data_IF_447836424788
#
_entry.id   IF_447836424788
#
_cell.length_a   1.000
_cell.length_b   1.000
_cell.length_c   1.000
_cell.angle_alpha   90.00
_cell.angle_beta   90.00
_cell.angle_gamma   90.00
#
_symmetry.space_group_name_H-M   'P 1'
#
loop_
_entity.id
_entity.type
_entity.pdbx_description
1 polymer ?
#
# COMPACT_ATOMS: atom_id res chain seq x y z
N UNK A 1 22.82 -8.13 -0.41
CA UNK A 1 21.77 -9.27 0.18
C UNK A 1 20.59 -9.19 -1.00
N UNK A 2 20.24 -10.61 -1.36
CA UNK A 2 18.54 -10.45 -1.68
C UNK A 2 17.90 -9.53 -0.72
N UNK A 3 16.80 -8.57 -1.82
CA UNK A 3 15.49 -7.62 -0.98
C UNK A 3 14.75 -8.20 -0.95
N UNK A 4 14.46 -8.27 0.95
CA UNK A 4 13.05 -8.74 1.15
C UNK A 4 11.77 -7.94 0.70
N UNK A 5 11.68 -6.63 1.01
CA UNK A 5 10.84 -6.09 0.65
C UNK A 5 10.93 -4.91 -0.51
N UNK A 6 9.93 -5.01 -1.55
CA UNK A 6 10.48 -3.88 -2.61
C UNK A 6 9.02 -2.93 -2.59
N UNK A 7 9.44 -1.77 -2.78
CA UNK A 7 8.07 -0.89 -2.53
C UNK A 7 8.58 0.25 -3.25
N UNK A 8 7.09 0.79 -4.19
CA UNK A 8 6.86 1.39 -5.06
C UNK A 8 6.18 2.64 -4.34
N UNK A 9 6.81 4.36 -4.52
CA UNK A 9 5.59 5.00 -3.61
C UNK A 9 5.39 6.27 -5.24
N UNK A 10 3.88 6.52 -5.12
CA UNK A 10 3.80 7.68 -5.74
C UNK A 10 3.91 9.03 -5.43
N UNK A 11 4.98 9.20 -4.77
CA UNK A 11 5.24 10.29 -4.48
C UNK A 11 6.83 10.23 -3.92
N UNK A 12 7.83 11.34 -3.81
CA UNK A 12 9.07 10.94 -3.14
C UNK A 12 9.14 11.35 -1.55
N UNK A 13 8.24 12.32 -0.72
CA UNK A 13 8.03 12.27 0.50
C UNK A 13 7.34 11.34 1.13
N UNK A 14 6.41 10.69 0.74
CA UNK A 14 5.89 9.69 1.23
C UNK A 14 6.94 8.20 1.25
N UNK A 15 7.70 7.76 0.09
CA UNK A 15 8.66 7.21 0.13
C UNK A 15 9.43 7.63 0.97
N UNK A 16 9.99 8.75 1.40
CA UNK A 16 11.17 9.03 2.07
C UNK A 16 10.83 8.43 3.92
N UNK A 17 9.31 9.02 4.01
CA UNK A 17 8.67 8.44 5.20
C UNK A 17 8.38 6.98 5.47
N UNK A 18 8.06 6.14 4.55
CA UNK A 18 8.38 4.57 4.59
C UNK A 18 9.30 4.18 4.29
N UNK A 19 10.55 4.57 4.28
CA UNK A 19 12.32 4.27 4.04
C UNK A 19 12.73 4.61 5.56
N UNK A 20 12.05 5.72 6.20
CA UNK A 20 12.40 6.21 7.39
C UNK A 20 11.71 5.30 8.55
N UNK A 21 10.50 5.06 8.50
CA UNK A 21 9.90 4.31 9.35
C UNK A 21 10.45 2.29 9.38
N UNK A 22 10.90 1.95 8.13
CA UNK A 22 11.33 0.92 8.10
C UNK A 22 12.52 0.71 8.65
N UNK A 23 13.55 1.89 8.40
CA UNK A 23 14.82 1.66 9.18
C UNK A 23 14.45 2.06 10.42
N UNK A 24 13.97 2.61 11.12
CA UNK A 24 13.38 3.06 12.28
C UNK A 24 12.89 1.52 13.47
N UNK A 25 12.42 0.66 12.48
CA UNK A 25 11.97 -0.73 12.96
C UNK A 25 12.80 -1.63 12.78
N UNK A 26 14.26 -1.39 12.16
CA UNK A 26 14.97 -2.47 11.87
C UNK A 26 15.02 -3.37 10.59
N UNK A 27 14.81 -2.44 9.62
CA UNK A 27 14.87 -3.16 8.55
C UNK A 27 15.29 -1.87 7.57
N UNK A 28 16.73 -1.71 7.69
CA UNK A 28 17.15 -0.73 6.67
C UNK A 28 16.69 -0.70 5.32
N UNK A 29 16.77 0.81 4.90
CA UNK A 29 16.11 0.28 3.40
C UNK A 29 16.70 1.46 2.57
N UNK A 30 17.05 1.32 1.22
CA UNK A 30 17.78 2.28 0.36
C UNK A 30 16.33 2.78 -0.58
N UNK A 31 16.36 4.46 -0.61
CA UNK A 31 15.29 4.82 -1.81
C UNK A 31 16.41 5.18 -2.71
N UNK A 32 15.74 4.75 -3.96
CA UNK A 32 15.86 5.34 -5.50
C UNK A 32 14.78 6.26 -5.93
N UNK A 33 15.04 7.48 -6.92
CA UNK A 33 14.22 8.15 -7.13
C UNK A 33 14.36 8.26 -8.49
N UNK A 34 13.06 7.58 -8.92
CA UNK A 34 12.54 7.14 -10.17
C UNK A 34 12.99 5.69 -10.65
N UNK A 35 12.69 5.05 -11.54
CA UNK A 35 12.83 3.07 -11.61
C UNK A 35 14.20 3.64 -11.93
N UNK A 36 14.81 2.40 -11.45
CA UNK A 36 16.68 2.47 -11.65
C UNK A 36 16.59 2.39 -13.05
N UNK A 37 18.15 2.16 -13.61
CA UNK A 37 18.17 1.52 -14.52
C UNK A 37 18.68 0.01 -14.67
N UNK A 38 18.69 -0.93 -15.27
CA UNK A 38 19.04 -2.47 -15.40
C UNK A 38 20.48 -2.00 -15.07
N UNK A 39 21.48 -1.47 -15.13
CA UNK A 39 23.13 -1.47 -14.64
C UNK A 39 23.29 -0.89 -13.65
N UNK A 40 22.19 -0.32 -12.59
CA UNK A 40 21.92 -0.41 -11.11
C UNK A 40 22.21 -1.62 -10.21
N UNK A 41 23.60 -1.40 -9.45
CA UNK A 41 24.14 -2.51 -8.57
C UNK A 41 23.09 -3.07 -7.50
N UNK A 42 22.72 -4.47 -7.05
CA UNK A 42 22.11 -4.93 -5.84
C UNK A 42 22.48 -4.16 -5.07
N UNK A 43 20.60 -3.75 -4.23
CA UNK A 43 21.05 -2.97 -3.21
C UNK A 43 21.56 -4.27 -2.04
N UNK A 44 22.69 -3.67 -0.84
CA UNK A 44 23.03 -3.87 -0.09
C UNK A 44 21.70 -3.92 1.09
N UNK A 45 20.84 -3.78 1.28
CA UNK A 45 19.80 -3.91 2.43
C UNK A 45 18.37 -4.48 2.28
N UNK A 46 17.99 -4.96 3.16
CA UNK A 46 16.52 -6.01 2.65
C UNK A 46 15.19 -4.97 2.31
N UNK A 47 15.28 -3.67 2.01
CA UNK A 47 14.59 -3.39 1.81
C UNK A 47 14.97 -1.96 0.54
N UNK A 48 14.33 -1.68 -0.67
CA UNK A 48 14.38 -0.92 -1.81
C UNK A 48 13.33 -0.54 -1.99
N UNK A 49 13.28 1.10 -1.98
CA UNK A 49 11.71 2.13 -2.05
C UNK A 49 11.89 2.62 -3.71
N UNK A 50 11.74 2.81 -4.13
CA UNK A 50 11.21 3.12 -5.74
C UNK A 50 10.45 4.67 -5.68
N UNK A 51 10.85 5.81 -5.29
CA UNK A 51 9.87 6.65 -5.44
C UNK A 51 9.75 7.16 -6.96
N UNK A 52 8.55 7.75 -7.22
CA UNK A 52 7.73 7.68 -8.34
C UNK A 52 7.16 9.33 -7.77
N UNK A 53 6.87 10.13 -9.22
CA UNK A 53 5.80 11.23 -9.30
C UNK A 53 4.81 10.88 -10.29
N UNK A 54 4.14 9.80 -9.19
CA UNK A 54 3.02 9.05 -10.26
C UNK A 54 1.84 9.84 -9.36
N UNK A 55 1.67 10.42 -8.57
CA UNK A 55 0.18 10.54 -8.06
C UNK A 55 -0.51 11.22 -9.08
N UNK A 56 -0.23 12.51 -9.18
CA UNK A 56 -1.21 12.83 -10.42
C UNK A 56 -0.42 12.86 -12.01
N UNK A 57 0.08 12.41 -12.04
CA UNK A 57 0.15 12.06 -13.44
C UNK A 57 -0.76 11.32 -14.67
N UNK A 58 -0.50 11.08 -15.59
CA UNK A 58 -1.46 10.36 -16.50
C UNK A 58 -1.72 8.56 -16.13
N UNK A 59 -2.98 8.25 -16.25
CA UNK A 59 -2.86 7.35 -15.04
C UNK A 59 -1.73 5.90 -16.18
N UNK A 60 -1.91 6.29 -17.40
CA UNK A 60 -1.04 5.24 -18.53
C UNK A 60 0.47 5.21 -17.79
N UNK A 61 0.82 6.48 -17.78
CA UNK A 61 2.20 6.72 -17.39
C UNK A 61 2.62 6.19 -15.79
N UNK A 62 1.60 6.08 -15.12
CA UNK A 62 1.76 5.98 -13.62
C UNK A 62 1.73 4.36 -13.32
N UNK A 63 1.10 3.53 -14.51
CA UNK A 63 0.81 2.76 -14.42
C UNK A 63 2.03 2.09 -15.06
N UNK A 64 2.70 2.48 -16.06
CA UNK A 64 4.13 2.15 -17.09
C UNK A 64 5.05 1.71 -16.06
N UNK A 65 5.33 3.38 -15.38
CA UNK A 65 6.23 3.56 -14.30
C UNK A 65 6.07 2.73 -13.45
N UNK A 66 5.11 2.31 -12.80
CA UNK A 66 5.30 1.18 -11.18
C UNK A 66 5.50 -0.16 -11.68
N UNK A 67 4.90 -0.56 -13.09
CA UNK A 67 4.98 -1.93 -13.48
C UNK A 67 6.79 -2.21 -13.67
N UNK A 68 7.26 -1.12 -14.48
CA UNK A 68 8.87 -1.13 -13.94
C UNK A 68 9.28 -1.16 -13.24
N UNK A 69 9.02 -0.17 -12.48
CA UNK A 69 9.12 -0.26 -10.76
C UNK A 69 9.69 -2.20 -10.01
N UNK A 70 8.54 -2.37 -10.24
CA UNK A 70 8.06 -3.73 -9.99
C UNK A 70 8.65 -4.58 -10.11
N UNK A 71 9.11 -4.49 -11.57
CA UNK A 71 9.93 -5.72 -12.42
C UNK A 71 11.84 -5.22 -11.81
N UNK A 72 12.11 -4.35 -11.70
CA UNK A 72 12.90 -4.16 -11.34
C UNK A 72 13.41 -4.18 -9.86
N UNK A 73 12.39 -4.68 -8.93
CA UNK A 73 12.67 -4.65 -8.08
C UNK A 73 12.54 -6.65 -7.38
N UNK A 74 11.82 -6.98 -8.06
CA UNK A 74 11.85 -8.38 -8.49
C UNK A 74 12.76 -9.18 -9.08
N UNK A 75 13.20 -8.53 -10.08
CA UNK A 75 14.39 -8.56 -10.34
C UNK A 75 15.96 -8.76 -9.81
N UNK A 76 15.84 -7.96 -8.48
CA UNK A 76 17.23 -8.02 -7.17
C UNK A 76 16.39 -8.74 -5.98
N UNK A 77 15.17 -9.59 -6.34
CA UNK A 77 15.00 -10.20 -5.88
C UNK A 77 14.15 -10.22 -4.43
N UNK A 78 13.35 -9.28 -4.90
CA UNK A 78 12.15 -8.49 -3.81
C UNK A 78 11.24 -10.11 -4.14
N UNK A 79 10.79 -10.22 -2.63
CA UNK A 79 10.09 -11.43 -2.54
C UNK A 79 8.53 -10.49 -1.96
N UNK A 80 8.52 -9.49 -1.73
CA UNK A 80 7.16 -9.00 -1.60
C UNK A 80 7.42 -7.21 -2.14
N UNK A 81 5.86 -7.16 -2.74
CA UNK A 81 5.70 -5.29 -3.38
C UNK A 81 4.77 -5.07 -2.35
N UNK A 82 5.07 -3.69 -2.33
CA UNK A 82 4.53 -2.90 -1.53
C UNK A 82 4.21 -1.45 -2.06
N UNK A 83 3.11 -1.12 -2.83
CA UNK A 83 2.41 0.48 -2.92
C UNK A 83 2.16 1.32 -2.02
N UNK A 84 3.11 2.27 -1.93
CA UNK A 84 2.95 2.95 -1.62
C UNK A 84 2.00 4.60 -1.70
N UNK A 85 1.04 4.62 -1.21
CA UNK A 85 0.23 6.36 -1.24
C UNK A 85 0.02 6.98 -0.45
N UNK A 86 -0.68 8.21 -0.57
CA UNK A 86 -0.94 8.87 0.30
C UNK A 86 -1.80 7.89 1.51
N UNK A 87 -1.63 8.58 2.45
CA UNK A 87 -2.94 7.91 3.48
C UNK A 87 -4.16 9.49 3.88
N UNK A 88 -3.95 10.35 3.15
CA UNK A 88 -5.57 10.59 2.51
C UNK A 88 -5.75 10.14 1.70
N UNK A 89 -5.38 8.94 0.57
CA UNK A 89 -5.86 8.78 -0.28
C UNK A 89 -5.85 9.27 -1.59
N UNK A 90 -5.18 10.42 -1.63
CA UNK A 90 -5.33 11.40 -2.66
C UNK A 90 -5.04 10.78 -4.63
N UNK A 91 -6.24 10.98 -4.41
CA UNK A 91 -6.49 10.76 -6.07
C UNK A 91 -7.89 11.46 -6.52
N UNK A 92 -7.73 11.29 -8.16
CA UNK A 92 -9.38 11.50 -8.38
C UNK A 92 -10.26 10.11 -8.85
N UNK A 93 -10.99 10.48 -9.49
CA UNK A 93 -11.94 8.99 -10.06
C UNK A 93 -11.42 8.26 -11.23
N UNK A 94 -10.08 9.24 -11.60
CA UNK A 94 -9.43 8.39 -12.95
C UNK A 94 -8.29 7.76 -12.37
N UNK A 95 -8.10 7.92 -10.92
CA UNK A 95 -6.28 7.43 -10.26
C UNK A 95 -5.64 7.86 -9.37
N UNK A 96 -4.30 7.79 -9.28
CA UNK A 96 -3.83 6.54 -9.81
C UNK A 96 -3.78 5.11 -9.05
N UNK A 97 -4.48 5.56 -7.95
CA UNK A 97 -4.65 4.16 -6.94
C UNK A 97 -5.15 2.96 -7.22
N UNK A 98 -6.11 2.85 -8.20
CA UNK A 98 -7.02 1.97 -8.62
C UNK A 98 -5.88 1.43 -10.17
N UNK A 99 -5.62 2.51 -11.29
CA UNK A 99 -5.18 1.68 -12.11
C UNK A 99 -3.75 0.68 -11.81
N UNK A 100 -2.76 1.86 -11.06
CA UNK A 100 -1.57 1.30 -10.50
C UNK A 100 -1.97 -0.54 -9.34
N UNK A 101 -2.84 -0.86 -8.63
CA UNK A 101 -3.01 -1.57 -8.00
C UNK A 101 -3.46 -2.27 -8.80
N UNK A 102 -3.90 -2.41 -9.74
CA UNK A 102 -4.84 -3.27 -11.09
C UNK A 102 -3.90 -4.05 -11.23
N UNK A 103 -2.63 -3.50 -11.84
CA UNK A 103 -1.58 -3.54 -13.04
C UNK A 103 -0.27 -4.14 -12.15
N UNK A 104 -0.39 -3.89 -10.72
CA UNK A 104 0.59 -4.74 -9.87
C UNK A 104 0.49 -6.06 -9.81
N UNK A 105 -1.17 -5.99 -9.36
CA UNK A 105 -1.67 -7.67 -9.62
C UNK A 105 -1.70 -8.21 -10.22
N UNK A 106 -1.57 -7.71 -11.55
CA UNK A 106 -1.76 -8.43 -13.22
C UNK A 106 -0.24 -9.04 -13.16
N UNK A 107 0.71 -8.00 -12.78
CA UNK A 107 2.44 -8.11 -12.75
C UNK A 107 2.66 -9.66 -12.33
N UNK A 108 2.20 -9.10 -10.93
CA UNK A 108 2.57 -10.24 -9.61
C UNK A 108 1.78 -11.60 -9.97
N UNK A 109 0.61 -11.85 -10.63
CA UNK A 109 0.07 -12.98 -10.57
C UNK A 109 -0.86 -13.50 -9.48
N UNK A 110 -1.16 -12.11 -8.90
CA UNK A 110 -2.08 -12.12 -7.19
C UNK A 110 -3.44 -11.88 -7.73
N UNK A 111 -4.16 -12.59 -7.19
CA UNK A 111 -5.88 -12.38 -6.83
C UNK A 111 -6.40 -11.29 -6.30
N UNK A 112 -5.75 -10.95 -4.96
CA UNK A 112 -6.04 -9.98 -4.11
C UNK A 112 -5.13 -9.10 -3.28
N UNK A 113 -5.44 -8.08 -2.98
CA UNK A 113 -4.75 -7.32 -2.11
C UNK A 113 -5.28 -6.61 -1.07
N UNK A 114 -4.78 -5.47 -0.23
CA UNK A 114 -5.35 -4.95 0.71
C UNK A 114 -5.12 -3.80 0.72
N UNK A 115 -6.39 -2.74 0.69
CA UNK A 115 -6.15 -0.81 0.49
C UNK A 115 -6.28 -0.46 1.64
N UNK A 116 -5.35 0.22 2.58
CA UNK A 116 -5.32 0.64 3.95
C UNK A 116 -4.60 1.88 3.78
N UNK A 117 -5.00 2.87 3.91
CA UNK A 117 -4.90 4.23 3.80
C UNK A 117 -4.69 4.47 5.30
N UNK A 118 -5.16 3.96 6.63
CA UNK A 118 -4.96 4.15 7.73
C UNK A 118 -3.24 4.75 8.45
N UNK A 119 -3.40 6.01 9.10
CA UNK A 119 -2.31 6.23 9.84
C UNK A 119 -2.48 6.91 10.98
N UNK A 120 -2.72 6.14 12.38
CA UNK A 120 -3.19 6.14 13.57
C UNK A 120 -2.17 7.34 14.42
N UNK A 121 -1.38 7.35 14.07
CA UNK A 121 -0.03 8.24 14.35
C UNK A 121 -0.43 9.42 14.12
N UNK A 122 -0.69 9.45 12.53
CA UNK A 122 -1.22 10.97 12.48
C UNK A 122 -2.38 11.40 12.13
N UNK A 123 -3.13 10.39 12.92
CA UNK A 123 -5.08 11.20 13.01
C UNK A 123 -5.49 10.28 11.80
N UNK A 124 -5.19 9.46 11.01
CA UNK A 124 -5.94 9.06 9.88
C UNK A 124 -6.46 7.48 10.17
N UNK A 125 -7.84 7.26 10.36
CA UNK A 125 -8.61 6.16 11.14
C UNK A 125 -8.96 5.79 9.81
N UNK A 126 -9.54 4.74 9.68
CA UNK A 126 -11.14 3.98 8.81
C UNK A 126 -11.88 3.04 9.28
N UNK A 127 -13.25 2.77 9.02
CA UNK A 127 -14.18 2.84 9.61
C UNK A 127 -15.52 2.35 8.60
N UNK A 128 -15.72 1.13 8.39
CA UNK A 128 -16.92 0.58 7.63
C UNK A 128 -16.77 1.63 6.09
N UNK A 129 -15.47 1.46 5.75
CA UNK A 129 -15.07 2.32 4.19
C UNK A 129 -14.50 3.53 4.24
N UNK A 130 -15.09 4.01 5.56
CA UNK A 130 -15.07 5.45 5.64
C UNK A 130 -13.27 5.99 6.49
N UNK A 131 -12.90 6.57 5.46
CA UNK A 131 -11.55 7.71 5.70
C UNK A 131 -11.86 8.81 6.64
N UNK A 132 -11.44 8.90 8.05
CA UNK A 132 -11.06 9.93 8.75
C UNK A 132 -9.94 10.51 9.37
N UNK A 133 -9.81 11.61 8.90
CA UNK A 133 -9.15 12.94 9.81
C UNK A 133 -9.20 13.43 10.60
N UNK A 134 -8.43 12.61 12.00
CA UNK A 134 -9.18 13.30 13.16
C UNK A 134 -10.71 13.05 13.58
N UNK A 135 -11.35 14.04 13.87
CA UNK A 135 -12.78 13.61 13.98
C UNK A 135 -13.78 13.73 13.27
N UNK A 136 -13.22 14.24 12.00
CA UNK A 136 -13.80 14.59 10.77
C UNK A 136 -13.40 13.30 9.74
N UNK A 137 -14.72 13.39 8.29
CA UNK A 137 -14.79 12.64 7.49
C UNK A 137 -13.77 13.27 6.58
N UNK A 138 -12.95 12.78 5.39
CA UNK A 138 -12.07 12.50 4.82
C UNK A 138 -13.05 13.83 3.97
N UNK A 139 -14.04 13.74 3.44
CA UNK A 139 -14.75 14.70 3.13
C UNK A 139 -15.39 15.85 3.34
N UNK A 140 -15.22 15.89 4.94
CA UNK A 140 -15.40 17.34 5.94
C UNK A 140 -14.43 17.77 6.19
N UNK A 141 -13.05 17.35 5.75
CA UNK A 141 -11.21 18.08 6.33
C UNK A 141 -11.20 18.69 4.93
N UNK A 142 -10.13 19.45 5.14
CA UNK A 142 -9.19 20.55 4.54
C UNK A 142 -9.25 19.80 3.03
N UNK A 143 -8.97 18.03 3.10
CA UNK A 143 -9.05 17.53 1.95
C UNK A 143 -10.46 17.64 0.83
N UNK A 144 -11.27 18.26 0.96
CA UNK A 144 -12.38 18.34 0.42
C UNK A 144 -12.04 19.36 -1.04
N UNK A 145 -11.14 20.54 -0.46
CA UNK A 145 -10.57 21.39 -1.70
C UNK A 145 -9.40 21.18 -1.83
N UNK A 146 -8.48 19.75 -1.77
CA UNK A 146 -7.10 20.02 -1.92
C UNK A 146 -7.15 19.94 -3.64
N UNK A 147 -6.06 20.92 -4.24
CA UNK A 147 -6.01 22.12 -5.51
C UNK A 147 -6.09 20.93 -6.66
N UNK A 148 -5.51 19.52 -5.81
CA UNK A 148 -5.42 18.56 -7.07
C UNK A 148 -5.72 17.50 -7.20
N UNK A 149 -6.61 17.20 -6.22
CA UNK A 149 -6.87 15.87 -6.16
C UNK A 149 -8.23 16.00 -4.99
N UNK A 150 -9.42 16.66 -4.93
CA UNK A 150 -10.07 16.99 -4.06
C UNK A 150 -11.02 15.27 -3.93
N UNK A 151 -11.01 15.92 -2.09
CA UNK A 151 -11.41 14.03 -2.07
C UNK A 151 -13.31 14.54 -1.22
N UNK A 152 -14.15 14.26 -2.18
CA UNK A 152 -15.17 14.77 -2.30
C UNK A 152 -16.05 13.77 -1.30
N UNK A 153 -15.79 12.27 -1.41
CA UNK A 153 -16.10 10.83 -0.89
C UNK A 153 -15.26 10.59 -0.19
N UNK A 154 -15.94 10.07 1.25
CA UNK A 154 -15.30 9.47 2.37
C UNK A 154 -15.21 8.10 2.31
N UNK A 155 -15.88 7.67 1.11
CA UNK A 155 -15.87 6.03 1.38
C UNK A 155 -14.94 5.59 0.35
N UNK A 156 -13.71 4.88 0.67
CA UNK A 156 -12.97 4.57 -0.19
C UNK A 156 -13.35 3.37 -0.86
N UNK A 157 -14.27 2.18 -0.19
CA UNK A 157 -14.76 0.81 -1.44
C UNK A 157 -15.21 1.51 -2.74
N UNK A 158 -16.26 2.86 -1.72
CA UNK A 158 -16.85 3.25 -3.18
C UNK A 158 -16.42 4.56 -4.22
N UNK A 159 -15.38 5.19 -3.56
CA UNK A 159 -14.32 6.00 -4.24
C UNK A 159 -13.13 4.95 -5.09
N UNK A 160 -12.70 4.45 -4.54
CA UNK A 160 -11.70 3.39 -5.26
C UNK A 160 -12.27 2.18 -6.10
N UNK A 161 -13.38 1.82 -5.81
CA UNK A 161 -14.97 1.30 -7.35
C UNK A 161 -14.75 2.02 -8.33
N UNK A 162 -14.34 3.72 -8.69
CA UNK A 162 -14.84 4.07 -9.82
C UNK A 162 -13.12 4.63 -10.27
N UNK A 163 -12.10 4.30 -10.08
CA UNK A 163 -10.68 4.06 -10.49
C UNK A 163 -10.59 3.12 -11.55
N UNK A 164 -10.88 1.89 -10.85
CA UNK A 164 -10.62 0.70 -11.73
C UNK A 164 -11.76 0.16 -12.71
N UNK A 165 -11.31 -0.70 -13.70
CA UNK A 165 -12.07 -1.50 -14.50
C UNK A 165 -13.50 -1.96 -13.85
N UNK A 166 -14.94 -1.53 -14.37
CA UNK A 166 -16.09 -2.19 -13.88
C UNK A 166 -16.30 -3.86 -14.05
N UNK A 167 -15.49 -4.37 -15.07
CA UNK A 167 -15.40 -5.96 -14.87
C UNK A 167 -14.46 -6.72 -13.81
N UNK A 168 -13.93 -6.05 -13.08
CA UNK A 168 -12.73 -6.40 -12.24
C UNK A 168 -14.30 -6.10 -10.75
N UNK A 169 -14.58 -6.82 -10.10
CA UNK A 169 -15.21 -6.96 -8.81
C UNK A 169 -13.42 -6.27 -8.24
N UNK A 170 -13.26 -4.95 -7.50
CA UNK A 170 -12.10 -4.29 -6.85
C UNK A 170 -11.74 -5.52 -5.74
N UNK A 171 -10.80 -5.63 -5.71
CA UNK A 171 -10.13 -6.32 -4.58
C UNK A 171 -11.16 -6.43 -3.55
N UNK A 172 -11.30 -7.88 -3.10
CA UNK A 172 -11.85 -7.22 -2.16
C UNK A 172 -11.61 -6.84 -0.64
N UNK A 173 -11.73 -5.39 -0.05
CA UNK A 173 -11.46 -4.55 0.32
C UNK A 173 -11.85 -5.38 1.99
N UNK A 174 -10.81 -6.11 2.38
CA UNK A 174 -10.53 -6.95 3.19
C UNK A 174 -10.87 -6.04 4.71
N UNK A 175 -12.40 -5.18 4.80
CA UNK A 175 -12.92 -5.61 5.75
C UNK A 175 -13.21 -6.59 6.22
N UNK A 176 -12.45 -7.35 7.26
CA UNK A 176 -12.58 -8.52 8.13
C UNK A 176 -14.13 -8.28 8.09
N UNK A 177 -14.68 -9.10 7.28
CA UNK A 177 -15.92 -10.36 7.02
C UNK A 177 -15.27 -11.04 7.62
N UNK A 178 -15.51 -11.87 8.40
CA UNK A 178 -15.58 -13.20 8.54
C UNK A 178 -16.26 -13.95 7.80
N UNK A 179 -15.61 -14.99 6.50
CA UNK A 179 -16.41 -15.96 6.13
C UNK A 179 -17.34 -16.49 6.90
N UNK A 180 -18.86 -16.44 7.35
CA UNK A 180 -19.38 -17.04 7.98
C UNK A 180 -21.10 -16.43 8.22
N UNK A 181 -22.31 -16.91 7.90
CA UNK A 181 -23.22 -16.09 7.67
C UNK A 181 -23.68 -15.66 9.07
N UNK A 182 -24.34 -14.44 9.36
CA UNK A 182 -24.59 -14.28 10.67
C UNK A 182 -24.97 -12.67 10.70
N UNK A 183 -25.96 -12.09 10.77
CA UNK A 183 -26.45 -10.59 10.89
C UNK A 183 -25.92 -10.27 12.53
N UNK A 184 -24.88 -9.88 12.93
CA UNK A 184 -23.93 -9.06 14.11
C UNK A 184 -22.71 -8.21 14.15
N UNK A 185 -23.24 -7.28 14.38
CA UNK A 185 -22.05 -6.29 13.82
C UNK A 185 -20.65 -7.05 14.56
N UNK A 186 -19.59 -6.90 13.36
CA UNK A 186 -18.49 -7.40 13.46
C UNK A 186 -17.52 -6.27 14.57
N UNK A 187 -17.06 -6.90 14.93
CA UNK A 187 -15.77 -6.19 16.51
C UNK A 187 -14.95 -4.63 15.87
N UNK A 188 -14.93 -3.56 15.58
CA UNK A 188 -14.38 -2.52 15.75
C UNK A 188 -12.95 -2.82 15.37
N UNK A 189 -12.34 -2.81 14.16
CA UNK A 189 -10.48 -2.95 13.94
C UNK A 189 -10.28 -1.88 14.12
N UNK A 190 -9.99 -0.90 15.05
CA UNK A 190 -8.70 0.02 15.45
C UNK A 190 -7.65 -0.43 14.37
N UNK A 191 -6.48 1.13 14.54
CA UNK A 191 -4.91 0.53 14.10
C UNK A 191 -4.41 -0.21 15.07
N UNK A 192 -5.04 -0.24 16.42
CA UNK A 192 -4.03 -1.36 17.27
C UNK A 192 -4.37 -2.14 17.36
N UNK A 193 -5.35 -2.83 16.31
CA UNK A 193 -5.44 -4.43 16.32
C UNK A 193 -4.97 -5.24 14.95
N UNK A 194 -4.14 -3.85 13.94
CA UNK A 194 -2.64 -4.05 13.11
C UNK A 194 -2.08 -4.32 13.60
N UNK A 195 -1.46 -3.11 14.51
CA UNK A 195 -0.29 -3.10 15.26
C UNK A 195 0.14 -4.33 16.22
N UNK A 196 -0.80 -4.81 16.85
CA UNK A 196 -0.91 -5.97 17.23
C UNK A 196 -0.66 -7.44 16.84
N UNK A 197 -0.53 -7.57 15.83
CA UNK A 197 -0.84 -8.66 14.75
C UNK A 197 0.37 -8.58 13.64
N UNK A 198 0.67 -7.77 13.51
CA UNK A 198 1.93 -7.53 12.13
C UNK A 198 3.17 -7.56 12.76
N UNK A 199 3.72 -6.64 13.98
CA UNK A 199 5.25 -6.18 14.29
C UNK A 199 4.66 -6.05 15.74
N UNK A 200 6.31 -6.48 16.53
CA UNK A 200 5.85 -6.09 17.59
C UNK A 200 5.88 -3.93 17.80
N UNK A 201 5.13 -3.46 18.53
CA UNK A 201 5.34 -2.21 18.72
C UNK A 201 5.49 -1.25 17.10
N UNK A 202 5.07 -1.36 16.11
CA UNK A 202 5.52 -0.50 14.90
C UNK A 202 4.55 -0.51 14.04
N UNK A 203 3.43 0.97 14.11
CA UNK A 203 3.15 1.19 12.96
C UNK A 203 3.38 1.19 11.53
N UNK A 204 3.70 0.00 10.74
CA UNK A 204 3.88 0.38 9.29
C UNK A 204 2.57 1.19 8.76
N UNK A 205 2.86 2.24 8.14
CA UNK A 205 1.91 2.96 7.55
C UNK A 205 1.21 2.53 6.64
N UNK A 206 0.02 3.48 5.59
CA UNK A 206 -0.35 2.90 4.98
C UNK A 206 -0.32 2.03 3.42
N UNK A 207 -0.85 0.65 3.53
CA UNK A 207 -0.91 -0.04 1.90
C UNK A 207 0.01 -1.22 1.75
N UNK A 208 -0.61 -2.83 2.33
CA UNK A 208 0.45 -3.64 2.30
C UNK A 208 -0.13 -4.14 0.84
N UNK A 209 0.25 -4.56 -0.31
CA UNK A 209 0.14 -5.54 -1.48
C UNK A 209 1.27 -6.66 -0.87
N UNK A 210 0.22 -7.62 -0.85
CA UNK A 210 1.16 -9.19 -0.79
C UNK A 210 0.94 -10.07 -1.95
N UNK A 211 1.98 -9.96 -3.11
CA UNK A 211 1.36 -10.58 -4.00
C UNK A 211 2.79 -11.51 -3.78
N UNK A 212 3.12 -12.88 -3.90
CA UNK A 212 3.92 -13.76 -3.31
C UNK A 212 4.21 -14.28 -4.75
N UNK A 213 4.67 -15.08 -5.14
CA UNK A 213 4.26 -15.94 -6.62
C UNK A 213 3.84 -17.65 -5.81
N UNK A 214 3.19 -17.62 -6.46
CA UNK A 214 2.28 -18.95 -6.15
C UNK A 214 2.38 -19.84 -5.77
N UNK A 215 2.02 -20.02 -4.11
CA UNK A 215 1.78 -20.78 -3.03
C UNK A 215 1.42 -20.19 -1.56
N UNK A 216 0.22 -20.17 -1.79
CA UNK A 216 -0.62 -19.98 0.08
C UNK A 216 -0.28 -19.17 0.49
N UNK A 217 -1.63 -18.40 0.91
CA UNK A 217 -1.74 -17.22 1.65
C UNK A 217 -1.61 -17.87 3.04
N UNK A 218 -0.50 -18.13 3.52
CA UNK A 218 -0.43 -18.29 4.99
C UNK A 218 -0.49 -17.27 6.03
N UNK A 219 -1.45 -16.68 6.65
CA UNK A 219 -1.31 -16.02 8.18
C UNK A 219 -0.45 -16.79 8.92
N UNK A 220 -0.14 -15.70 9.75
CA UNK A 220 1.06 -16.13 10.44
C UNK A 220 2.53 -16.45 9.94
N UNK A 221 3.31 -15.35 10.06
CA UNK A 221 5.13 -15.80 9.69
C UNK A 221 5.92 -14.88 10.62
N UNK A 222 5.55 -15.25 12.04
CA UNK A 222 6.45 -14.63 13.16
C UNK A 222 7.80 -14.15 12.38
N UNK A 223 8.15 -12.77 12.51
CA UNK A 223 9.66 -12.40 12.05
C UNK A 223 10.64 -12.26 13.37
N UNK A 224 10.69 -12.84 14.61
CA UNK A 224 11.41 -13.10 15.28
C UNK A 224 12.59 -13.78 15.52
N UNK A 225 12.35 -14.66 14.85
CA UNK A 225 13.88 -15.35 14.29
C UNK A 225 14.43 -15.82 13.39
N UNK A 226 15.82 -15.67 12.93
CA UNK A 226 16.42 -15.94 11.78
C UNK A 226 16.65 -17.74 11.50
N UNK A 227 16.68 -18.51 10.14
CA UNK A 227 16.88 -19.65 10.20
C UNK A 227 17.39 -20.55 11.21
N UNK A 228 17.52 -21.16 11.86
CA UNK A 228 18.66 -21.95 12.17
C UNK A 228 19.52 -23.21 11.18
N UNK A 229 20.82 -22.81 11.38
CA UNK A 229 21.69 -23.77 10.41
C UNK A 229 21.64 -24.80 9.95
#
# INVERSE_FOLDING_TARGET
MSILLGAIGDDITGSTDLALMLGKNGMPAIQYIGVPPESTPDPDTPAAVVALKSRTAPPEEAVAQSVAASRWLIGHGARQIFFKYCSTFDSTEKGNIGPVAEALLDELGAAITIVCPAFPANGRTIYQGHLFIGDLLLSDSGMRHHPLTPMTDPNLVRFLGRQGDAKRPHPDLLYGRPQGGGQGAGPLWSGEDWENRGTGGGSIGPSLLRAGPRGKVTGSTDLSHPPAS
#
